data_IF_874082175712
#
_entry.id   IF_874082175712
#
_cell.length_a   1.000
_cell.length_b   1.000
_cell.length_c   1.000
_cell.angle_alpha   90.00
_cell.angle_beta   90.00
_cell.angle_gamma   90.00
#
_symmetry.space_group_name_H-M   'P 1'
#
loop_
_entity.id
_entity.type
_entity.pdbx_description
1 polymer ?
#
# COMPACT_ATOMS: atom_id res chain seq x y z
N UNK A 1 11.89 -15.14 3.84
CA UNK A 1 11.31 -13.92 2.74
C UNK A 1 12.23 -13.58 1.83
N UNK A 2 11.90 -14.02 0.35
CA UNK A 2 12.02 -13.26 -0.89
C UNK A 2 12.36 -12.07 -1.08
N UNK A 3 11.10 -10.95 -0.60
CA UNK A 3 10.44 -9.70 -1.40
C UNK A 3 10.15 -9.18 -0.26
N UNK A 4 9.45 -7.81 -0.24
CA UNK A 4 8.88 -7.30 0.44
C UNK A 4 7.60 -7.18 -0.29
N UNK A 5 6.12 -7.31 0.47
CA UNK A 5 4.91 -6.77 -0.25
C UNK A 5 4.70 -5.92 0.92
N UNK A 6 4.25 -4.76 0.50
CA UNK A 6 4.00 -3.34 1.07
C UNK A 6 2.17 -2.96 0.69
N UNK A 7 1.92 -2.26 1.33
CA UNK A 7 0.39 -2.07 1.34
C UNK A 7 -0.03 -1.29 2.41
N UNK A 8 -0.56 0.23 1.75
CA UNK A 8 -1.07 1.28 2.18
C UNK A 8 -2.95 1.12 2.10
N UNK A 9 -3.54 1.25 3.23
CA UNK A 9 -5.22 1.48 3.15
C UNK A 9 -5.23 3.10 3.08
N UNK A 10 -6.12 3.53 2.29
CA UNK A 10 -6.67 4.95 2.33
C UNK A 10 -8.01 5.02 1.98
N UNK A 11 -8.57 6.01 3.17
CA UNK A 11 -9.87 6.66 2.61
C UNK A 11 -10.04 7.64 2.82
N UNK A 12 -9.82 8.69 1.44
CA UNK A 12 -9.54 9.77 1.43
C UNK A 12 -8.39 10.63 1.58
N UNK A 13 -7.82 11.65 2.12
CA UNK A 13 -6.93 12.55 2.34
C UNK A 13 -5.73 12.64 1.16
N UNK A 14 -6.38 12.62 0.08
CA UNK A 14 -5.67 11.85 -1.00
C UNK A 14 -3.79 12.63 -1.12
N UNK A 15 -3.90 14.20 -1.03
CA UNK A 15 -2.75 14.78 -0.52
C UNK A 15 -1.38 14.04 -0.08
N UNK A 16 -2.25 13.94 1.26
CA UNK A 16 -1.22 13.06 2.32
C UNK A 16 -0.89 11.19 1.85
N UNK A 17 -1.98 11.01 1.17
CA UNK A 17 -1.89 9.80 0.73
C UNK A 17 -0.34 9.23 -0.29
N UNK A 18 -0.81 10.33 -1.30
CA UNK A 18 0.51 10.75 -2.21
C UNK A 18 1.91 11.20 -2.04
N UNK A 19 1.96 11.69 -0.72
CA UNK A 19 3.39 11.68 0.05
C UNK A 19 3.90 10.64 0.53
N UNK A 20 3.12 9.84 1.14
CA UNK A 20 3.50 8.68 1.95
C UNK A 20 3.73 7.71 0.53
N UNK A 21 3.32 7.56 -0.26
CA UNK A 21 3.51 6.82 -1.70
C UNK A 21 4.65 7.07 -2.49
N UNK A 22 4.66 8.40 -2.42
CA UNK A 22 6.09 9.00 -3.11
C UNK A 22 7.40 8.91 -2.05
N UNK A 23 7.22 8.85 -0.66
CA UNK A 23 8.46 8.15 0.29
C UNK A 23 8.73 7.07 0.29
N UNK A 24 7.37 6.56 -0.26
CA UNK A 24 7.82 4.60 -0.21
C UNK A 24 8.26 4.77 -1.21
N UNK A 25 8.19 4.96 -2.88
CA UNK A 25 8.77 4.49 -3.87
C UNK A 25 9.99 5.30 -3.93
N UNK A 26 10.25 6.25 -3.10
CA UNK A 26 11.56 7.09 -3.00
C UNK A 26 12.58 6.20 -2.22
N UNK A 27 12.58 5.25 -1.23
CA UNK A 27 12.90 4.67 -0.59
C UNK A 27 14.35 3.52 -0.74
N UNK A 28 15.10 3.32 -0.28
CA UNK A 28 16.34 2.76 -0.56
C UNK A 28 15.96 1.43 -0.06
N UNK A 29 15.32 0.82 -0.81
CA UNK A 29 14.74 -0.91 -0.54
C UNK A 29 15.89 -1.68 -1.63
N UNK A 30 16.49 -2.84 -1.49
CA UNK A 30 17.11 -3.55 -1.34
C UNK A 30 17.05 -4.36 -2.17
N UNK A 31 15.93 -4.86 -1.78
CA UNK A 31 14.88 -6.47 -2.04
C UNK A 31 14.28 -6.20 -3.45
N UNK A 32 13.48 -6.83 -3.85
CA UNK A 32 12.38 -6.98 -4.72
C UNK A 32 11.35 -6.31 -3.79
N UNK A 33 10.45 -5.75 -4.54
CA UNK A 33 9.37 -5.26 -3.73
C UNK A 33 7.81 -5.34 -4.71
N UNK A 34 6.72 -5.27 -3.97
CA UNK A 34 5.34 -4.58 -4.57
C UNK A 34 4.91 -3.80 -3.43
N UNK A 35 4.27 -2.83 -4.34
CA UNK A 35 3.27 -1.72 -3.35
C UNK A 35 1.62 -1.50 -4.04
N UNK A 36 1.03 -2.00 -3.06
CA UNK A 36 -0.48 -1.71 -2.94
C UNK A 36 -0.93 -0.67 -2.15
N UNK A 37 -1.80 0.10 -3.03
CA UNK A 37 -2.86 0.76 -2.48
C UNK A 37 -4.28 0.26 -2.13
N UNK A 38 -4.92 0.36 -1.34
CA UNK A 38 -6.19 -0.12 -0.81
C UNK A 38 -7.27 1.11 -0.85
N UNK A 39 -7.86 1.13 -2.05
CA UNK A 39 -8.77 2.78 -1.67
C UNK A 39 -10.13 2.41 -0.90
N UNK A 40 -10.26 2.70 0.12
CA UNK A 40 -11.34 1.66 0.83
C UNK A 40 -12.77 3.06 0.83
N UNK A 41 -13.51 2.57 -0.33
CA UNK A 41 -14.07 3.78 -0.29
C UNK A 41 -14.09 5.32 -0.16
N UNK A 42 -13.12 5.93 -0.67
CA UNK A 42 -12.63 7.50 -1.31
C UNK A 42 -14.05 7.82 -2.28
N UNK A 43 -14.61 8.93 -2.17
CA UNK A 43 -14.99 9.64 -2.72
C UNK A 43 -14.73 9.23 -4.28
N UNK A 44 -15.51 9.87 -4.99
CA UNK A 44 -15.68 9.32 -6.71
C UNK A 44 -13.81 10.62 -7.38
N UNK A 45 -14.09 11.77 -6.80
CA UNK A 45 -13.20 12.55 -6.78
C UNK A 45 -11.65 12.02 -7.01
N UNK A 46 -11.77 11.94 -5.68
CA UNK A 46 -10.15 10.79 -5.08
C UNK A 46 -9.90 9.84 -5.42
N UNK A 47 -11.22 8.75 -5.65
CA UNK A 47 -10.50 7.37 -6.53
C UNK A 47 -10.07 8.24 -7.84
N UNK A 48 -10.59 8.86 -8.56
CA UNK A 48 -10.12 9.23 -9.87
C UNK A 48 -8.73 9.44 -9.26
N UNK A 49 -8.14 10.54 -8.47
CA UNK A 49 -7.29 11.15 -8.63
C UNK A 49 -6.07 9.82 -7.78
N UNK A 50 -6.52 9.07 -7.70
CA UNK A 50 -6.09 7.51 -7.21
C UNK A 50 -5.49 6.52 -8.40
N UNK A 51 -6.30 6.37 -8.89
CA UNK A 51 -6.28 6.17 -10.57
C UNK A 51 -5.19 6.68 -11.33
N UNK A 52 -5.48 7.78 -11.12
CA UNK A 52 -4.18 8.71 -12.49
C UNK A 52 -2.82 8.37 -11.62
N UNK A 53 -2.48 8.38 -10.47
CA UNK A 53 -1.43 8.36 -9.48
C UNK A 53 -1.04 7.01 -9.78
N UNK A 54 -1.83 6.01 -9.56
CA UNK A 54 -1.46 4.57 -9.91
C UNK A 54 -0.70 4.53 -11.54
N UNK A 55 -1.40 5.54 -12.14
CA UNK A 55 -0.45 5.34 -13.57
C UNK A 55 0.81 6.03 -13.64
N UNK A 56 0.90 7.16 -13.09
CA UNK A 56 2.37 7.95 -13.32
C UNK A 56 3.23 7.34 -12.12
N UNK A 57 3.03 6.79 -10.84
CA UNK A 57 3.96 6.15 -10.26
C UNK A 57 3.44 4.42 -10.16
N UNK A 58 4.37 4.12 -9.72
CA UNK A 58 4.79 2.50 -9.48
C UNK A 58 3.60 2.05 -8.65
N UNK A 59 3.03 1.80 -8.43
CA UNK A 59 2.12 1.11 -7.29
C UNK A 59 0.98 0.64 -7.96
N UNK A 60 0.00 -0.47 -7.52
CA UNK A 60 -0.82 -1.17 -7.47
C UNK A 60 -1.65 -0.63 -7.11
N UNK A 61 -3.09 0.03 -7.35
CA UNK A 61 -4.66 0.22 -6.98
C UNK A 61 -5.77 -0.90 -7.25
N UNK A 62 -5.64 -1.09 -5.59
CA UNK A 62 -7.21 -2.21 -5.34
C UNK A 62 -8.43 -0.99 -5.51
N UNK A 63 -9.31 -0.82 -6.13
CA UNK A 63 -10.08 -0.30 -5.27
C UNK A 63 -11.72 -1.54 -4.32
N UNK A 64 -11.74 -1.67 -3.25
CA UNK A 64 -12.49 -2.29 -2.29
C UNK A 64 -13.69 -2.10 -3.10
N UNK A 65 -14.09 -1.21 -3.76
CA UNK A 65 -15.88 -1.29 -4.18
C UNK A 65 -15.89 -2.22 -5.25
N UNK A 66 -14.83 -2.76 -6.19
CA UNK A 66 -14.70 -3.67 -6.63
C UNK A 66 -15.00 -5.64 -6.69
N UNK A 67 -14.43 -5.05 -5.17
CA UNK A 67 -14.86 -6.74 -4.00
C UNK A 67 -15.67 -7.04 -3.15
N UNK A 68 -16.32 -5.67 -2.61
CA UNK A 68 -17.11 -5.82 -1.75
C UNK A 68 -18.19 -4.61 -1.73
N UNK A 69 -19.27 -4.92 -1.21
CA UNK A 69 -20.31 -3.88 -0.87
C UNK A 69 -19.80 -3.45 0.64
N UNK A 70 -19.82 -3.91 0.89
CA UNK A 70 -19.27 -3.70 2.61
C UNK A 70 -18.69 -1.80 3.02
N UNK A 71 -19.41 -1.15 3.48
CA UNK A 71 -19.05 0.18 3.44
C UNK A 71 -17.25 0.47 4.89
N UNK A 72 -16.81 1.01 4.74
CA UNK A 72 -15.40 1.09 5.01
C UNK A 72 -15.78 1.45 6.92
N UNK A 73 -15.26 1.00 7.88
CA UNK A 73 -14.05 0.11 7.47
C UNK A 73 -13.97 -1.01 6.68
N UNK A 74 -12.86 -1.25 5.90
CA UNK A 74 -12.45 -2.85 5.60
C UNK A 74 -11.14 -3.62 6.12
N UNK A 75 -10.63 -2.59 6.85
CA UNK A 75 -8.83 -3.14 7.33
C UNK A 75 -9.39 -4.51 7.18
N UNK A 76 -9.93 -5.59 8.05
CA UNK A 76 -9.78 -7.04 8.25
C UNK A 76 -10.03 -7.19 6.63
N UNK A 77 -9.97 -7.19 5.92
CA UNK A 77 -10.44 -7.89 4.41
C UNK A 77 -9.18 -7.13 3.86
N UNK A 78 -8.61 -5.94 4.16
CA UNK A 78 -7.36 -5.46 3.50
C UNK A 78 -5.91 -6.51 3.84
N UNK A 79 -6.59 -6.69 5.05
CA UNK A 79 -5.29 -7.63 6.11
C UNK A 79 -5.24 -8.87 5.50
N UNK A 80 -6.85 -9.94 5.43
CA UNK A 80 -6.49 -10.79 4.54
C UNK A 80 -5.81 -11.20 3.59
N UNK A 81 -6.20 -9.91 2.52
CA UNK A 81 -6.38 -9.98 1.38
C UNK A 81 -4.85 -10.31 0.97
N UNK A 82 -4.09 -8.93 1.33
CA UNK A 82 -2.52 -8.67 1.63
C UNK A 82 -1.84 -9.77 2.23
N UNK A 83 -2.24 -10.80 3.44
CA UNK A 83 -1.37 -11.71 3.99
C UNK A 83 -1.53 -13.17 3.07
N UNK A 84 -2.53 -13.05 2.70
CA UNK A 84 -2.05 -14.02 1.23
C UNK A 84 -1.76 -14.07 0.62
N UNK A 85 -1.76 -12.71 -0.45
CA UNK A 85 -0.08 -12.59 -1.30
C UNK A 85 0.67 -12.66 -0.88
N UNK A 86 0.62 -12.05 0.50
CA UNK A 86 2.32 -12.23 0.97
C UNK A 86 2.75 -13.74 1.37
N UNK A 87 2.13 -14.52 1.77
CA UNK A 87 2.49 -16.11 2.29
C UNK A 87 2.44 -16.95 0.39
N UNK A 88 1.69 -16.72 -0.93
CA UNK A 88 1.75 -16.70 -1.72
C UNK A 88 3.50 -16.75 -2.58
N UNK A 89 3.89 -15.40 -2.36
CA UNK A 89 5.00 -14.66 -2.98
C UNK A 89 6.12 -15.16 -1.87
N UNK A 90 6.08 -15.42 -1.15
CA UNK A 90 6.92 -15.65 -0.01
C UNK A 90 7.36 -14.25 0.43
N UNK A 91 6.24 -13.44 0.65
CA UNK A 91 7.38 -11.73 1.27
C UNK A 91 7.07 -11.85 2.25
N UNK A 92 7.86 -10.65 2.85
CA UNK A 92 7.57 -10.08 4.08
C UNK A 92 5.72 -9.28 4.26
N UNK A 93 5.20 -8.47 4.75
CA UNK A 93 4.00 -7.76 4.80
C UNK A 93 4.75 -6.72 5.52
N UNK A 94 4.03 -5.64 4.99
CA UNK A 94 4.30 -4.36 5.47
C UNK A 94 3.51 -3.32 5.38
N UNK A 95 2.39 -3.17 6.43
CA UNK A 95 1.74 -2.04 6.15
C UNK A 95 2.31 -0.35 6.63
N UNK A 96 1.91 0.63 5.60
CA UNK A 96 2.27 1.43 5.99
C UNK A 96 0.91 2.45 5.88
N UNK A 97 0.84 3.16 7.12
CA UNK A 97 -0.68 4.21 7.00
C UNK A 97 -0.59 5.62 6.07
N UNK A 98 -1.24 5.55 5.63
CA UNK A 98 -1.44 7.30 4.78
C UNK A 98 -1.29 7.61 5.41
N UNK A 99 -0.82 8.18 6.41
CA UNK A 99 -0.39 9.50 6.82
C UNK A 99 1.09 9.37 6.91
N UNK A 100 1.71 8.42 6.79
CA UNK A 100 3.08 8.48 7.21
C UNK A 100 3.92 8.42 6.59
N UNK A 101 4.95 9.62 6.60
CA UNK A 101 6.56 9.63 5.59
C UNK A 101 7.87 8.98 5.94
N UNK A 102 7.73 7.59 5.57
CA UNK A 102 8.91 7.00 5.83
C UNK A 102 10.44 7.80 5.65
N UNK A 103 11.62 7.60 5.84
CA UNK A 103 12.72 7.78 5.60
C UNK A 103 13.25 7.12 5.01
N UNK A 104 14.37 7.41 3.88
CA UNK A 104 15.41 6.53 3.14
C UNK A 104 15.05 5.12 3.21
N UNK A 105 15.81 4.81 4.53
CA UNK A 105 16.23 3.75 4.98
C UNK A 105 15.22 2.58 6.00
N UNK A 106 13.90 3.14 6.08
CA UNK A 106 13.33 2.61 7.20
C UNK A 106 12.90 1.63 6.63
N UNK A 107 12.12 1.08 5.69
CA UNK A 107 11.72 -0.13 4.94
C UNK A 107 12.91 -1.17 4.78
N UNK A 108 13.87 -0.59 4.36
CA UNK A 108 14.51 -1.73 4.36
C UNK A 108 15.34 -2.29 5.74
N UNK A 109 15.70 -1.22 6.52
CA UNK A 109 15.44 -1.57 8.00
C UNK A 109 15.03 -2.90 9.10
N UNK A 110 13.48 -2.20 8.65
CA UNK A 110 12.27 -3.36 8.90
C UNK A 110 12.62 -5.21 8.03
N UNK A 111 12.74 -4.75 6.82
CA UNK A 111 13.09 -5.77 6.52
C UNK A 111 14.07 -6.90 7.14
N UNK A 112 15.66 -5.87 6.96
CA UNK A 112 16.31 -6.69 7.81
C UNK A 112 16.57 -7.17 9.02
N UNK A 113 15.61 -6.27 9.93
CA UNK A 113 15.20 -6.53 11.43
C UNK A 113 14.14 -8.23 11.54
N UNK A 114 13.41 -8.08 10.38
CA UNK A 114 12.41 -9.65 10.03
C UNK A 114 13.04 -10.54 9.53
N UNK A 115 14.16 -10.46 9.17
CA UNK A 115 14.84 -11.54 8.34
C UNK A 115 15.69 -12.12 9.50
#
# INVERSE_FOLDING_TARGET
MKCLHIITPVKDSIDFTLETVRAILASDIKVPFTYTVYNDFSTEENTKRLEEASKELNFRLVNLSDITTHPSPNYLLVLQRSQQEAIAADAGLLIVESDVVVKKNTLQDLYDGAA
#
